data_IF_602222671648
#
_entry.id   IF_602222671648
#
_cell.length_a   1.000
_cell.length_b   1.000
_cell.length_c   1.000
_cell.angle_alpha   90.00
_cell.angle_beta   90.00
_cell.angle_gamma   90.00
#
_symmetry.space_group_name_H-M   'P 1'
#
loop_
_entity.id
_entity.type
_entity.pdbx_description
1 polymer ?
#
# COMPACT_ATOMS: atom_id res chain seq x y z
N UNK A 1 1.35 23.00 -1.49
CA UNK A 1 0.80 23.67 -1.07
C UNK A 1 -0.45 23.61 -0.51
N UNK A 2 -0.26 23.01 1.52
CA UNK A 2 -1.33 22.99 1.76
C UNK A 2 -2.41 24.35 1.99
N UNK A 3 -3.25 23.98 1.09
CA UNK A 3 -4.51 25.04 1.06
C UNK A 3 -5.35 24.81 2.40
N UNK A 4 -5.30 25.57 3.50
CA UNK A 4 -5.85 25.77 4.59
C UNK A 4 -7.43 25.39 4.52
N UNK A 5 -7.92 24.37 4.99
CA UNK A 5 -9.49 23.87 4.46
C UNK A 5 -10.13 25.04 6.09
N UNK A 6 -10.10 26.31 5.49
CA UNK A 6 -11.14 26.95 6.92
C UNK A 6 -12.57 26.07 7.27
N UNK A 7 -11.95 25.69 8.72
CA UNK A 7 -13.20 25.78 9.38
C UNK A 7 -13.97 26.73 9.70
N UNK A 8 -14.33 27.17 8.57
CA UNK A 8 -15.40 28.39 8.56
C UNK A 8 -16.70 28.05 8.75
N UNK A 9 -16.80 28.78 10.37
CA UNK A 9 -17.96 28.80 10.80
C UNK A 9 -18.54 30.53 10.70
N UNK A 10 -17.55 30.79 9.54
CA UNK A 10 -18.16 31.76 8.96
C UNK A 10 -19.04 31.99 7.61
N UNK A 11 -20.43 32.58 8.03
CA UNK A 11 -21.42 32.80 7.16
C UNK A 11 -21.34 33.55 5.95
N UNK A 12 -20.28 33.33 5.59
CA UNK A 12 -19.73 33.86 3.99
C UNK A 12 -20.36 33.44 3.12
N UNK A 13 -21.60 33.89 1.73
CA UNK A 13 -21.61 33.18 0.57
C UNK A 13 -20.46 32.43 -0.13
N UNK A 14 -20.52 31.64 -0.54
CA UNK A 14 -19.61 31.33 -1.37
C UNK A 14 -20.43 30.40 -2.68
N UNK A 15 -19.23 30.14 -3.52
CA UNK A 15 -19.60 29.33 -4.78
C UNK A 15 -18.58 27.88 -4.94
N UNK A 16 -18.92 26.86 -5.55
CA UNK A 16 -18.11 25.91 -5.12
C UNK A 16 -18.68 24.99 -6.70
N UNK A 17 -18.36 24.01 -6.98
CA UNK A 17 -18.50 22.90 -8.08
C UNK A 17 -19.74 22.11 -7.48
N UNK A 18 -20.19 21.88 -6.93
CA UNK A 18 -20.89 20.80 -5.63
C UNK A 18 -20.64 20.63 -4.81
N UNK A 19 -22.16 20.45 -4.01
CA UNK A 19 -22.12 20.30 -2.26
C UNK A 19 -22.76 19.22 -2.21
N UNK A 20 -22.55 18.63 -0.70
CA UNK A 20 -22.91 17.11 -0.31
C UNK A 20 -23.65 17.57 0.77
N UNK A 21 -24.62 17.88 0.79
CA UNK A 21 -25.84 18.42 1.92
C UNK A 21 -26.54 17.58 3.20
N UNK A 22 -26.76 17.75 4.16
CA UNK A 22 -27.66 17.01 5.19
C UNK A 22 -26.87 15.37 5.83
N UNK A 23 -25.72 15.69 5.31
CA UNK A 23 -24.87 14.13 5.85
C UNK A 23 -24.26 14.08 6.68
N UNK A 24 -24.55 13.11 7.60
CA UNK A 24 -23.77 12.66 8.84
C UNK A 24 -22.04 12.84 8.31
N UNK A 25 -21.47 13.92 8.84
CA UNK A 25 -19.82 13.72 8.35
C UNK A 25 -19.09 12.93 9.36
N UNK A 26 -18.12 11.98 9.18
CA UNK A 26 -17.64 11.64 9.80
C UNK A 26 -16.29 11.40 9.11
N UNK A 27 -15.19 12.78 9.63
CA UNK A 27 -14.12 12.95 9.00
C UNK A 27 -12.55 11.91 9.15
N UNK A 28 -12.72 10.82 9.29
CA UNK A 28 -12.06 10.01 9.54
C UNK A 28 -11.03 10.16 10.82
N UNK A 29 -11.11 11.34 11.14
CA UNK A 29 -10.11 11.86 12.79
C UNK A 29 -10.32 10.91 14.29
N UNK A 30 -11.14 10.01 14.20
CA UNK A 30 -11.58 9.29 15.35
C UNK A 30 -12.71 9.77 16.03
N UNK A 31 -13.24 10.83 15.96
CA UNK A 31 -14.35 11.52 16.75
C UNK A 31 -15.81 11.27 16.38
N UNK A 32 -17.00 11.63 17.12
CA UNK A 32 -18.26 11.60 16.43
C UNK A 32 -18.59 12.25 15.63
N UNK A 33 -18.95 11.37 14.30
CA UNK A 33 -19.65 12.20 13.33
C UNK A 33 -20.85 13.17 13.91
N UNK A 34 -20.75 14.36 12.70
CA UNK A 34 -21.58 15.69 12.98
C UNK A 34 -22.14 15.95 11.66
N UNK A 35 -23.56 16.10 11.79
CA UNK A 35 -24.53 16.77 10.74
C UNK A 35 -23.56 17.73 10.05
N UNK A 36 -23.34 18.12 8.52
CA UNK A 36 -22.79 18.87 7.94
C UNK A 36 -23.16 19.17 6.84
N UNK A 37 -22.73 20.06 5.87
CA UNK A 37 -22.56 19.68 4.38
C UNK A 37 -21.07 20.46 3.77
N UNK A 38 -20.60 19.69 3.07
CA UNK A 38 -19.83 19.68 2.32
C UNK A 38 -19.64 20.24 0.89
N UNK A 39 -18.56 21.43 0.88
CA UNK A 39 -18.78 21.95 -0.12
C UNK A 39 -17.50 21.82 -1.30
N UNK A 40 -17.12 21.02 -2.82
CA UNK A 40 -16.16 21.14 -3.11
C UNK A 40 -15.90 21.80 -4.45
N UNK A 41 -14.67 22.14 -4.46
CA UNK A 41 -14.64 22.98 -5.61
C UNK A 41 -13.57 22.27 -6.37
N UNK A 42 -12.86 22.26 -7.32
CA UNK A 42 -12.30 21.02 -8.41
C UNK A 42 -12.09 19.78 -7.65
N UNK A 43 -10.45 19.59 -7.29
CA UNK A 43 -9.87 18.31 -6.64
C UNK A 43 -10.12 18.72 -5.27
N UNK A 44 -10.47 19.97 -4.69
CA UNK A 44 -10.52 20.20 -3.11
C UNK A 44 -11.93 20.18 -2.26
N UNK A 45 -11.85 19.44 -1.08
CA UNK A 45 -13.08 20.75 -0.04
C UNK A 45 -12.61 21.55 0.46
N UNK A 46 -13.68 22.51 -0.25
CA UNK A 46 -13.20 23.74 0.34
C UNK A 46 -13.82 24.33 1.87
N UNK A 47 -14.59 23.83 2.14
CA UNK A 47 -16.04 24.01 3.19
C UNK A 47 -16.50 22.79 4.05
N UNK A 48 -16.19 22.84 4.94
CA UNK A 48 -17.55 22.14 5.83
C UNK A 48 -18.33 22.30 6.88
N UNK A 49 -19.54 22.50 6.66
CA UNK A 49 -19.94 22.84 7.72
C UNK A 49 -22.15 23.44 7.88
N UNK A 50 -22.58 24.45 7.71
CA UNK A 50 -23.60 25.05 7.44
C UNK A 50 -23.53 25.88 6.30
N UNK A 51 -24.13 25.24 5.20
CA UNK A 51 -23.55 26.32 3.61
C UNK A 51 -24.97 26.43 3.25
N UNK A 52 -25.63 26.65 3.43
CA UNK A 52 -27.11 27.56 3.16
C UNK A 52 -26.53 28.88 1.97
N UNK A 53 -25.67 29.89 2.88
CA UNK A 53 -25.35 30.57 1.92
C UNK A 53 -24.30 30.26 0.79
N UNK A 54 -24.07 29.41 0.86
CA UNK A 54 -23.35 28.92 -0.57
C UNK A 54 -24.07 28.36 -2.01
N UNK A 55 -23.62 28.77 -2.95
CA UNK A 55 -24.37 28.23 -4.23
C UNK A 55 -23.26 27.53 -5.03
N UNK A 56 -23.78 26.50 -5.78
CA UNK A 56 -23.15 25.66 -5.91
C UNK A 56 -23.89 25.13 -7.38
N UNK A 57 -23.25 24.72 -8.45
CA UNK A 57 -23.64 23.93 -9.83
C UNK A 57 -24.64 22.60 -9.93
N UNK A 58 -24.26 21.91 -8.64
CA UNK A 58 -24.86 20.78 -8.16
C UNK A 58 -24.90 20.86 -6.77
N UNK A 59 -25.87 19.94 -6.40
CA UNK A 59 -26.74 19.73 -4.78
C UNK A 59 -26.64 18.22 -4.61
N UNK A 60 -26.08 17.66 -4.05
CA UNK A 60 -26.40 16.09 -3.70
C UNK A 60 -27.23 16.21 -1.86
N UNK A 61 -28.10 15.22 -2.09
CA UNK A 61 -28.90 15.44 -1.09
C UNK A 61 -28.53 14.10 -0.16
N UNK A 62 -27.56 13.99 1.10
CA UNK A 62 -26.98 13.06 1.74
C UNK A 62 -28.21 12.68 3.14
N UNK A 63 -29.18 13.17 3.28
CA UNK A 63 -29.84 13.02 3.91
C UNK A 63 -30.38 11.33 4.83
N UNK A 64 -29.87 11.27 5.57
CA UNK A 64 -29.89 9.67 6.29
C UNK A 64 -28.38 8.80 5.51
N UNK A 65 -27.70 9.51 5.29
CA UNK A 65 -26.17 8.45 4.68
C UNK A 65 -25.12 9.48 5.71
N UNK A 66 -23.80 8.53 5.40
CA UNK A 66 -22.73 8.93 5.93
C UNK A 66 -21.89 9.85 4.65
N UNK A 67 -21.37 10.89 4.68
CA UNK A 67 -19.94 11.75 4.24
C UNK A 67 -18.66 11.22 4.71
N UNK A 68 -18.00 10.28 4.03
CA UNK A 68 -16.42 10.35 4.51
C UNK A 68 -15.40 10.26 4.27
N UNK A 69 -14.04 10.51 4.02
CA UNK A 69 -12.90 10.28 3.07
C UNK A 69 -13.27 9.06 2.48
N UNK A 70 -12.75 8.76 1.70
CA UNK A 70 -12.57 7.64 0.65
C UNK A 70 -11.81 6.93 1.00
N UNK A 71 -11.54 5.52 0.84
CA UNK A 71 -11.26 4.40 1.86
C UNK A 71 -9.71 4.65 1.04
N UNK A 72 -8.84 4.27 1.60
CA UNK A 72 -7.59 3.73 1.54
C UNK A 72 -7.07 2.14 1.37
N UNK A 73 -6.80 1.73 0.31
CA UNK A 73 -6.74 -0.06 -0.05
C UNK A 73 -5.65 0.37 0.40
N UNK A 74 -5.15 -0.16 1.31
CA UNK A 74 -3.13 0.01 1.37
C UNK A 74 -2.74 -1.85 0.99
N UNK A 75 -3.18 -2.51 1.03
CA UNK A 75 -3.07 -3.86 0.11
C UNK A 75 -3.51 -4.40 -0.70
N UNK A 76 -3.36 -4.29 -2.16
CA UNK A 76 -3.27 -4.48 -3.26
C UNK A 76 -2.15 -4.83 -4.43
N UNK A 77 -3.21 -6.12 -4.93
CA UNK A 77 -2.15 -6.67 -6.45
C UNK A 77 -2.73 -5.80 -7.53
N UNK A 78 -3.02 -4.88 -7.41
CA UNK A 78 -3.80 -4.37 -8.33
C UNK A 78 -2.63 -3.67 -9.45
N UNK A 79 -1.56 -3.89 -9.67
CA UNK A 79 -0.47 -3.09 -10.73
C UNK A 79 -0.77 -3.14 -11.91
N UNK A 80 -1.91 -4.71 -12.42
CA UNK A 80 -1.74 -4.32 -13.81
C UNK A 80 -3.31 -4.35 -14.09
N UNK A 81 -4.23 -4.12 -13.26
CA UNK A 81 -5.39 -3.94 -12.99
C UNK A 81 -5.94 -2.37 -13.02
N UNK A 82 -4.89 -1.84 -12.36
CA UNK A 82 -4.90 -0.37 -12.80
C UNK A 82 -4.88 0.39 -14.05
N UNK A 83 -3.73 -0.25 -15.10
CA UNK A 83 -3.60 -0.28 -16.01
C UNK A 83 -4.76 -0.69 -17.19
N UNK A 84 -4.98 -1.73 -17.11
CA UNK A 84 -6.09 -2.16 -17.93
C UNK A 84 -7.70 -1.89 -17.48
N UNK A 85 -8.16 -1.97 -16.58
CA UNK A 85 -9.34 -1.44 -15.88
C UNK A 85 -10.05 -0.26 -14.83
N UNK A 86 -9.66 0.55 -15.95
CA UNK A 86 -10.01 1.68 -16.28
C UNK A 86 -10.84 2.43 -14.97
N UNK A 87 -12.24 1.54 -14.79
CA UNK A 87 -12.76 2.30 -13.97
C UNK A 87 -12.81 1.68 -12.50
N UNK A 88 -11.89 0.61 -12.29
CA UNK A 88 -11.95 -0.01 -11.29
C UNK A 88 -12.76 0.18 -10.35
N UNK A 89 -14.01 -1.48 -11.04
CA UNK A 89 -15.32 -0.90 -10.55
C UNK A 89 -15.15 -2.17 -9.35
N UNK A 90 -14.45 -2.81 -9.01
CA UNK A 90 -14.02 -3.86 -7.96
C UNK A 90 -13.94 -2.97 -6.76
N UNK A 91 -13.44 -1.88 -7.02
CA UNK A 91 -12.60 -1.00 -6.00
C UNK A 91 -13.71 -0.01 -5.33
N UNK A 92 -14.03 0.85 -6.86
CA UNK A 92 -15.13 1.94 -6.82
C UNK A 92 -16.47 1.41 -6.06
N UNK A 93 -17.12 0.30 -6.25
CA UNK A 93 -18.26 -0.19 -5.56
C UNK A 93 -18.35 -0.27 -4.43
N UNK A 94 -17.37 -0.44 -3.57
CA UNK A 94 -16.47 -0.38 -2.43
C UNK A 94 -16.47 0.55 -1.55
N UNK A 95 -16.08 1.70 -2.41
CA UNK A 95 -16.20 3.28 -1.43
C UNK A 95 -14.54 3.72 -1.46
N UNK A 96 -13.86 2.68 -2.04
CA UNK A 96 -12.21 2.94 -2.56
C UNK A 96 -11.81 4.16 -3.35
N UNK A 97 -11.26 4.53 -3.03
CA UNK A 97 -10.79 6.19 -3.66
C UNK A 97 -8.95 5.98 -4.08
N UNK A 98 -8.35 5.36 -3.07
CA UNK A 98 -6.92 5.36 -3.05
C UNK A 98 -6.55 3.74 -2.90
N UNK A 99 -5.54 3.27 -3.80
CA UNK A 99 -4.88 1.88 -3.86
C UNK A 99 -3.57 2.12 -3.53
N UNK A 100 -2.55 1.00 -2.72
CA UNK A 100 -1.39 0.76 -2.85
C UNK A 100 -0.98 -0.30 -3.16
N UNK A 101 -0.35 -0.32 -4.31
CA UNK A 101 -0.12 -1.77 -4.88
C UNK A 101 1.47 -1.96 -4.86
N UNK A 102 1.88 -3.18 -5.81
CA UNK A 102 3.51 -3.53 -5.30
C UNK A 102 3.55 -4.01 -3.91
N UNK A 103 2.49 -4.97 -3.50
CA UNK A 103 2.79 -5.41 -2.24
C UNK A 103 3.36 -6.72 -2.05
N UNK A 104 3.78 -7.43 -1.15
CA UNK A 104 4.49 -8.83 -1.04
C UNK A 104 5.57 -9.06 -1.48
N UNK A 105 6.47 -8.25 -2.19
CA UNK A 105 6.96 -8.48 -2.91
C UNK A 105 7.29 -8.45 -4.38
N UNK A 106 5.91 -8.43 -5.10
CA UNK A 106 5.51 -8.40 -6.50
C UNK A 106 5.57 -7.26 -6.25
N UNK A 107 6.26 -6.48 -7.38
CA UNK A 107 5.71 -5.02 -7.84
C UNK A 107 5.46 -5.35 -10.13
N UNK A 108 4.80 -4.38 -10.48
CA UNK A 108 4.65 -4.36 -12.04
C UNK A 108 6.12 -3.47 -12.40
N UNK A 109 6.00 -2.80 -11.68
CA UNK A 109 7.34 -1.98 -12.05
C UNK A 109 8.18 -1.63 -10.63
N UNK A 110 9.62 -1.04 -10.63
CA UNK A 110 10.39 -1.63 -11.78
C UNK A 110 10.45 -3.20 -11.98
N UNK A 111 10.15 -3.56 -12.85
CA UNK A 111 10.53 -5.30 -13.35
C UNK A 111 10.12 -5.53 -14.79
N UNK A 112 10.97 -6.56 -15.20
CA UNK A 112 10.68 -6.69 -16.60
C UNK A 112 11.42 -8.24 -16.73
N UNK A 113 10.30 -8.81 -17.15
CA UNK A 113 10.36 -10.19 -17.20
C UNK A 113 11.70 -10.89 -17.84
N UNK A 114 11.67 -10.77 -18.53
CA UNK A 114 12.78 -11.22 -19.78
C UNK A 114 12.94 -12.75 -20.54
N UNK A 115 12.99 -13.48 -19.38
CA UNK A 115 13.31 -14.67 -19.31
C UNK A 115 12.14 -15.75 -18.44
N UNK A 116 10.92 -15.25 -17.71
CA UNK A 116 9.85 -15.77 -17.07
C UNK A 116 10.47 -15.26 -15.37
N UNK A 117 9.27 -15.82 -14.49
CA UNK A 117 9.30 -15.68 -13.06
C UNK A 117 8.63 -16.76 -12.74
N UNK A 118 8.89 -17.18 -10.93
CA UNK A 118 8.55 -17.77 -10.60
C UNK A 118 7.45 -17.40 -9.96
N UNK A 119 6.24 -18.79 -9.44
CA UNK A 119 4.91 -18.32 -8.20
C UNK A 119 6.00 -17.09 -7.35
N UNK A 120 5.06 -16.40 -7.00
CA UNK A 120 3.42 -15.87 -7.23
C UNK A 120 3.46 -14.59 -7.96
N UNK A 121 4.06 -14.29 -8.77
CA UNK A 121 4.04 -13.44 -10.13
C UNK A 121 2.80 -13.32 -11.03
N UNK A 122 2.69 -14.23 -11.36
CA UNK A 122 1.59 -14.84 -12.38
C UNK A 122 0.13 -14.09 -11.26
N UNK A 123 -0.35 -13.94 -10.02
CA UNK A 123 -1.15 -12.80 -9.46
C UNK A 123 -1.09 -11.51 -10.60
N UNK A 124 -0.38 -11.11 -10.83
CA UNK A 124 -0.49 -9.46 -11.52
C UNK A 124 -0.71 -9.99 -12.51
N UNK A 125 -0.01 -10.73 -13.35
CA UNK A 125 -0.02 -10.66 -14.94
C UNK A 125 0.22 -11.89 -15.92
N UNK A 126 0.80 -12.25 -16.94
CA UNK A 126 1.52 -12.60 -17.98
C UNK A 126 2.59 -12.26 -18.03
N UNK A 127 3.66 -12.58 -18.89
CA UNK A 127 5.26 -12.71 -18.72
C UNK A 127 5.20 -10.79 -19.73
N UNK A 128 4.16 -10.94 -20.62
CA UNK A 128 4.31 -9.71 -21.50
C UNK A 128 4.02 -8.71 -21.10
N UNK A 129 3.06 -8.65 -19.94
CA UNK A 129 2.67 -7.20 -19.06
C UNK A 129 3.89 -6.50 -18.13
N UNK A 130 4.76 -7.15 -18.00
CA UNK A 130 5.96 -7.23 -17.60
C UNK A 130 7.13 -6.34 -18.09
N UNK A 131 6.84 -5.34 -18.13
CA UNK A 131 7.68 -4.35 -19.46
C UNK A 131 7.90 -2.73 -18.65
N UNK A 132 8.10 -2.91 -17.82
CA UNK A 132 8.29 -1.41 -17.29
C UNK A 132 10.14 -1.82 -15.90
N UNK A 133 10.44 -1.15 -16.86
CA UNK A 133 12.12 -1.44 -15.80
C UNK A 133 12.15 -0.64 -15.15
N UNK A 134 11.93 0.58 -15.10
CA UNK A 134 11.49 1.77 -14.18
C UNK A 134 10.30 2.25 -13.83
N UNK A 135 10.27 2.41 -12.84
CA UNK A 135 8.74 3.36 -12.50
C UNK A 135 8.10 4.42 -13.32
N UNK A 136 9.34 5.35 -13.80
CA UNK A 136 8.53 6.67 -14.53
C UNK A 136 8.12 6.36 -15.34
N UNK A 137 8.51 5.02 -16.21
CA UNK A 137 7.35 4.37 -17.56
C UNK A 137 6.57 3.94 -17.08
N UNK A 138 6.38 3.06 -15.95
CA UNK A 138 4.70 2.80 -15.45
C UNK A 138 4.27 3.78 -15.23
N UNK A 139 4.72 5.00 -14.28
CA UNK A 139 3.82 5.98 -14.02
C UNK A 139 3.51 7.16 -15.42
N UNK A 140 4.29 7.07 -17.03
CA UNK A 140 3.76 7.51 -17.16
C UNK A 140 2.92 7.15 -18.51
N UNK A 141 2.70 5.88 -18.31
CA UNK A 141 1.72 4.44 -18.76
C UNK A 141 0.44 5.27 -18.33
N UNK A 142 0.49 4.98 -16.30
CA UNK A 142 -0.64 5.18 -16.05
C UNK A 142 -1.18 6.78 -16.23
N UNK A 143 -0.51 8.18 -16.42
CA UNK A 143 -1.06 9.09 -16.84
C UNK A 143 -1.65 9.56 -17.62
N UNK A 144 -1.10 8.72 -18.87
CA UNK A 144 -1.46 8.54 -20.39
C UNK A 144 -3.11 8.78 -20.51
N UNK A 145 -3.58 7.57 -19.33
CA UNK A 145 -4.67 6.82 -19.40
C UNK A 145 -4.74 6.62 -17.83
N UNK A 146 -5.86 7.58 -16.99
CA UNK A 146 -5.33 7.21 -15.75
C UNK A 146 -6.74 6.38 -15.27
N UNK A 147 -6.47 5.36 -14.31
CA UNK A 147 -7.49 4.75 -13.73
C UNK A 147 -8.83 5.84 -12.83
N UNK A 148 -9.99 5.18 -12.30
CA UNK A 148 -10.77 5.79 -11.35
C UNK A 148 -10.63 6.52 -10.20
N UNK A 149 -8.86 5.99 -10.04
CA UNK A 149 -8.83 5.88 -8.60
C UNK A 149 -6.91 6.66 -8.36
N UNK A 150 -6.82 6.96 -6.90
CA UNK A 150 -5.31 7.58 -6.88
C UNK A 150 -4.60 6.04 -6.66
N UNK A 151 -2.94 5.92 -7.17
CA UNK A 151 -2.29 4.71 -7.30
C UNK A 151 -1.29 5.57 -6.26
N UNK A 152 -0.54 4.79 -5.16
CA UNK A 152 0.84 4.41 -4.92
C UNK A 152 1.10 3.30 -4.84
N UNK A 153 2.81 3.36 -5.47
CA UNK A 153 3.60 2.03 -5.63
C UNK A 153 5.10 1.59 -4.35
N UNK A 154 4.56 0.71 -4.16
CA UNK A 154 5.74 -0.05 -3.53
C UNK A 154 6.77 -0.69 -4.68
N UNK A 155 8.36 -0.61 -4.38
CA UNK A 155 9.23 -1.26 -5.21
C UNK A 155 9.13 -2.89 -4.43
N UNK A 156 8.92 -3.77 -5.56
CA UNK A 156 8.92 -5.34 -4.99
C UNK A 156 10.22 -5.61 -4.54
N UNK A 157 10.31 -6.83 -3.56
CA UNK A 157 11.88 -6.91 -3.37
C UNK A 157 12.11 -8.11 -4.19
N UNK A 158 11.13 -8.95 -4.40
CA UNK A 158 10.89 -10.19 -5.57
C UNK A 158 11.50 -9.62 -6.88
N UNK A 159 10.57 -8.93 -7.22
CA UNK A 159 11.36 -8.29 -8.50
C UNK A 159 12.71 -7.71 -8.97
N UNK A 160 13.60 -6.86 -7.73
CA UNK A 160 14.13 -6.87 -7.70
C UNK A 160 15.47 -7.85 -7.77
N UNK A 161 15.00 -9.09 -7.27
CA UNK A 161 15.79 -10.35 -6.60
C UNK A 161 15.56 -10.91 -8.20
N UNK A 162 14.57 -11.30 -8.98
CA UNK A 162 14.26 -11.31 -10.26
C UNK A 162 15.26 -10.99 -11.26
N UNK A 163 14.77 -9.77 -11.41
CA UNK A 163 15.54 -8.68 -12.35
C UNK A 163 17.66 -8.57 -12.31
N UNK A 164 18.21 -8.90 -10.76
CA UNK A 164 19.25 -8.72 -10.55
C UNK A 164 19.71 -10.25 -10.26
N UNK A 165 19.15 -11.37 -9.97
CA UNK A 165 19.49 -12.79 -9.48
C UNK A 165 19.36 -13.82 -10.79
N UNK A 166 18.28 -13.62 -11.35
CA UNK A 166 17.73 -14.09 -12.70
C UNK A 166 17.37 -15.46 -12.26
N UNK A 167 17.72 -16.55 -12.62
CA UNK A 167 18.06 -18.08 -11.81
C UNK A 167 17.75 -18.33 -10.79
N UNK A 168 19.18 -17.87 -10.42
CA UNK A 168 19.61 -18.07 -9.22
C UNK A 168 19.21 -17.66 -7.84
N UNK A 169 17.87 -17.75 -7.58
CA UNK A 169 17.08 -16.94 -6.63
C UNK A 169 17.13 -18.53 -5.18
N UNK A 170 17.43 -19.46 -5.20
CA UNK A 170 17.62 -20.37 -4.70
C UNK A 170 18.80 -20.42 -4.04
N UNK A 171 19.53 -19.10 -3.43
CA UNK A 171 20.63 -18.60 -2.50
C UNK A 171 20.19 -17.26 -1.91
N UNK A 172 20.76 -17.03 -0.95
CA UNK A 172 21.20 -15.25 -0.83
C UNK A 172 21.62 -14.83 -1.74
N UNK A 173 21.25 -13.53 -1.42
CA UNK A 173 22.08 -12.48 -2.85
C UNK A 173 23.36 -11.81 -2.34
N UNK A 174 24.59 -12.02 -3.30
CA UNK A 174 25.67 -11.67 -2.69
C UNK A 174 26.27 -10.02 -2.77
N UNK A 175 27.07 -9.59 -2.00
CA UNK A 175 27.26 -8.16 -1.50
C UNK A 175 26.88 -7.31 -2.98
N UNK A 176 27.50 -8.10 -4.06
CA UNK A 176 27.15 -7.01 -5.01
C UNK A 176 25.76 -6.86 -6.20
N UNK A 177 24.90 -8.26 -5.84
CA UNK A 177 23.62 -8.18 -6.37
C UNK A 177 22.68 -7.37 -5.12
N UNK A 178 22.90 -7.38 -3.79
CA UNK A 178 22.62 -6.19 -3.20
C UNK A 178 22.59 -4.85 -3.51
N UNK A 179 23.94 -4.34 -3.29
CA UNK A 179 23.77 -3.13 -4.64
C UNK A 179 23.25 -2.86 -5.42
N UNK A 180 23.55 -3.66 -6.13
CA UNK A 180 22.68 -3.69 -7.58
C UNK A 180 21.27 -3.76 -7.22
N UNK A 181 20.13 -3.79 -6.23
CA UNK A 181 19.10 -3.97 -5.99
C UNK A 181 18.88 -2.91 -5.04
N UNK A 182 19.95 -2.27 -4.36
CA UNK A 182 19.66 -0.79 -3.84
C UNK A 182 20.02 -0.07 -4.65
N UNK A 183 20.84 0.31 -5.45
CA UNK A 183 20.48 1.31 -6.75
C UNK A 183 18.85 1.39 -7.37
N UNK A 184 18.48 -0.17 -7.46
CA UNK A 184 17.04 0.07 -8.58
C UNK A 184 15.76 0.15 -7.70
N UNK A 185 16.27 0.26 -5.73
CA UNK A 185 15.38 1.02 -5.44
C UNK A 185 15.41 2.47 -5.17
N UNK A 186 16.75 2.58 -5.22
CA UNK A 186 17.41 4.04 -5.29
C UNK A 186 16.51 4.85 -6.32
N UNK A 187 16.40 4.48 -7.30
CA UNK A 187 15.73 4.94 -8.43
C UNK A 187 14.47 4.94 -8.41
N UNK A 188 13.64 3.74 -8.09
CA UNK A 188 11.87 3.34 -8.00
C UNK A 188 11.93 4.93 -6.89
N UNK A 189 12.27 4.93 -5.58
CA UNK A 189 12.09 5.99 -4.92
C UNK A 189 11.92 7.42 -5.50
N UNK A 190 13.04 7.36 -5.90
CA UNK A 190 13.01 8.97 -6.95
C UNK A 190 11.33 9.21 -7.47
N UNK A 191 11.50 8.10 -8.62
CA UNK A 191 10.51 8.02 -9.30
C UNK A 191 8.93 8.44 -9.17
N UNK A 192 8.87 7.83 -7.39
CA UNK A 192 7.87 8.11 -6.70
C UNK A 192 7.57 6.95 -5.99
N UNK A 193 8.09 5.71 -5.98
CA UNK A 193 7.81 4.70 -5.11
C UNK A 193 7.43 5.32 -3.51
N UNK A 194 6.57 5.07 -2.88
CA UNK A 194 6.33 5.07 -1.10
C UNK A 194 7.55 4.46 -0.26
N UNK A 195 7.80 3.04 -1.16
CA UNK A 195 8.64 2.41 -0.08
C UNK A 195 8.85 1.12 -0.58
N UNK A 196 9.37 0.04 0.17
CA UNK A 196 9.80 -1.13 -0.76
C UNK A 196 8.76 -2.27 0.00
N UNK A 197 8.41 -3.21 -0.27
CA UNK A 197 7.74 -4.48 0.03
C UNK A 197 8.53 -5.75 -0.43
N UNK A 198 8.00 -6.96 0.84
CA UNK A 198 8.76 -8.09 0.79
C UNK A 198 8.04 -9.20 0.73
N UNK A 199 8.44 -10.28 0.47
CA UNK A 199 7.10 -11.34 0.46
C UNK A 199 8.14 -12.67 0.70
N UNK A 200 8.74 -12.64 1.79
CA UNK A 200 9.40 -13.70 2.49
C UNK A 200 9.04 -15.13 2.49
N UNK A 201 8.09 -15.44 2.33
CA UNK A 201 7.65 -16.66 2.40
C UNK A 201 7.35 -17.52 0.96
N UNK A 202 7.71 -16.67 -0.34
CA UNK A 202 7.70 -16.95 -1.68
C UNK A 202 8.84 -17.34 -2.23
N UNK A 203 8.89 -18.12 -3.31
CA UNK A 203 10.09 -19.07 -3.36
C UNK A 203 11.36 -18.09 -3.99
N UNK A 204 11.38 -16.56 -4.71
CA UNK A 204 11.95 -15.43 -5.19
C UNK A 204 12.61 -14.89 -4.10
N UNK A 205 12.51 -15.06 -2.89
CA UNK A 205 12.55 -14.52 -1.54
C UNK A 205 12.61 -15.25 -0.47
N UNK A 206 12.83 -16.39 -0.29
CA UNK A 206 12.86 -17.10 0.74
C UNK A 206 13.89 -17.53 1.19
N UNK A 207 15.18 -17.62 0.32
CA UNK A 207 16.75 -17.95 0.75
C UNK A 207 17.04 -15.97 0.91
N UNK A 208 16.22 -15.02 1.31
CA UNK A 208 17.08 -13.82 1.40
C UNK A 208 17.40 -14.09 2.70
N UNK A 209 18.27 -13.58 3.46
CA UNK A 209 18.76 -13.49 5.03
C UNK A 209 18.43 -11.91 5.41
N UNK A 210 17.80 -11.86 6.88
CA UNK A 210 17.48 -10.86 7.30
C UNK A 210 18.61 -9.59 7.02
N UNK A 211 19.64 -9.92 7.09
CA UNK A 211 20.70 -8.88 6.59
C UNK A 211 20.78 -8.15 5.11
N UNK A 212 19.84 -9.19 4.60
CA UNK A 212 19.72 -8.94 2.95
C UNK A 212 18.93 -7.72 3.04
N UNK A 213 17.76 -8.12 3.74
CA UNK A 213 16.60 -6.90 3.24
C UNK A 213 17.08 -5.44 4.58
N UNK A 214 17.84 -5.85 5.50
CA UNK A 214 18.28 -4.73 6.30
C UNK A 214 19.30 -3.62 5.67
N UNK A 215 20.19 -4.22 4.08
CA UNK A 215 20.95 -3.56 3.60
C UNK A 215 19.90 -3.17 2.64
N UNK A 216 19.14 -3.63 2.35
CA UNK A 216 17.97 -2.70 0.96
C UNK A 216 16.91 -2.02 1.44
N UNK A 217 16.69 -2.14 2.62
CA UNK A 217 15.47 -1.74 3.35
C UNK A 217 16.15 -0.10 3.96
N UNK A 218 17.56 -0.23 4.18
CA UNK A 218 18.54 1.05 4.43
C UNK A 218 18.36 2.29 3.54
N UNK A 219 17.92 1.85 2.34
CA UNK A 219 17.67 3.16 1.37
C UNK A 219 16.95 4.07 1.38
N UNK A 220 15.85 3.51 2.22
CA UNK A 220 14.55 4.18 2.87
C UNK A 220 14.98 5.02 3.16
N UNK A 221 15.76 5.39 4.34
CA UNK A 221 16.23 6.85 5.38
C UNK A 221 16.75 7.93 3.97
N UNK A 222 17.43 7.50 3.17
CA UNK A 222 17.71 8.33 1.57
C UNK A 222 16.53 9.46 1.39
N UNK A 223 15.37 8.83 2.01
CA UNK A 223 14.43 9.75 1.76
C UNK A 223 12.67 9.71 2.63
N UNK A 224 12.14 11.18 2.29
CA UNK A 224 10.89 10.91 3.42
C UNK A 224 10.38 10.28 3.36
N UNK A 225 9.58 10.40 4.41
CA UNK A 225 8.46 9.43 5.09
C UNK A 225 8.33 8.31 4.56
N UNK A 226 9.54 7.50 3.63
CA UNK A 226 9.21 5.92 2.92
C UNK A 226 9.39 5.02 4.58
N UNK A 227 8.16 3.44 3.48
CA UNK A 227 8.06 2.59 4.45
C UNK A 227 8.69 1.15 4.17
N UNK A 228 8.61 0.45 4.90
CA UNK A 228 9.06 -0.85 4.64
C UNK A 228 7.48 -1.96 4.66
N UNK A 229 7.63 -2.33 4.31
CA UNK A 229 6.03 -3.82 4.15
C UNK A 229 6.63 -4.63 4.02
N UNK A 230 5.92 -5.78 4.50
CA UNK A 230 6.13 -7.52 4.70
C UNK A 230 5.35 -8.13 4.96
N UNK A 231 4.38 -8.92 3.48
CA UNK A 231 4.27 -10.40 3.79
C UNK A 231 5.57 -11.24 4.80
N UNK A 232 5.49 -11.10 6.06
CA UNK A 232 6.18 -11.84 6.81
C UNK A 232 6.61 -13.16 6.49
N UNK A 233 7.64 -14.07 6.72
CA UNK A 233 8.22 -15.04 6.19
C UNK A 233 7.41 -16.46 6.95
N UNK A 234 6.73 -16.12 7.99
CA UNK A 234 5.47 -17.47 8.08
C UNK A 234 4.68 -16.66 8.42
N UNK A 235 3.38 -17.07 8.79
CA UNK A 235 1.95 -16.63 8.84
C UNK A 235 1.38 -17.49 10.13
N UNK A 236 2.03 -19.24 10.34
CA UNK A 236 1.94 -20.33 11.03
C UNK A 236 2.79 -20.27 11.89
N UNK A 237 3.30 -21.76 12.40
CA UNK A 237 4.00 -22.01 13.70
C UNK A 237 4.94 -21.44 13.91
N UNK A 238 5.88 -20.52 12.97
CA UNK A 238 7.07 -19.31 13.62
C UNK A 238 6.16 -18.04 13.34
N UNK A 239 4.94 -17.62 13.64
CA UNK A 239 4.60 -16.38 13.31
C UNK A 239 5.36 -14.92 13.82
N UNK A 240 5.52 -15.88 15.31
CA UNK A 240 6.03 -14.91 16.36
C UNK A 240 8.03 -14.33 16.09
N UNK A 241 8.45 -15.25 15.51
CA UNK A 241 9.23 -15.26 14.93
C UNK A 241 9.54 -14.47 13.85
N UNK A 242 8.36 -14.47 12.59
CA UNK A 242 8.93 -13.63 11.68
C UNK A 242 8.65 -12.60 12.19
N UNK A 243 7.48 -11.92 13.19
CA UNK A 243 7.32 -10.73 13.42
C UNK A 243 8.39 -9.83 13.91
N UNK A 244 9.15 -10.98 14.54
CA UNK A 244 10.06 -10.45 14.69
C UNK A 244 11.20 -10.14 14.53
N UNK A 245 11.76 -10.98 13.66
CA UNK A 245 12.25 -10.60 12.38
C UNK A 245 11.91 -9.29 11.42
N UNK A 246 10.88 -8.92 11.26
CA UNK A 246 10.13 -7.73 10.26
C UNK A 246 10.64 -6.27 11.37
N UNK A 247 10.15 -6.75 12.82
CA UNK A 247 10.35 -5.88 13.69
C UNK A 247 12.22 -5.35 14.11
N UNK A 248 13.20 -6.37 13.66
CA UNK A 248 14.16 -5.93 13.55
C UNK A 248 14.80 -5.38 12.50
N UNK A 249 14.43 -5.54 11.13
CA UNK A 249 14.33 -5.14 10.25
C UNK A 249 13.98 -3.79 10.35
N UNK A 250 13.10 -3.12 10.77
CA UNK A 250 12.50 -2.21 11.23
C UNK A 250 13.92 -0.86 11.73
N UNK A 251 14.40 -1.75 13.07
CA UNK A 251 15.04 -0.93 13.81
C UNK A 251 16.41 -0.92 12.87
N UNK A 252 16.82 -2.07 12.79
CA UNK A 252 18.46 -2.03 12.10
C UNK A 252 18.33 -0.64 10.52
N UNK A 253 17.33 -1.03 10.06
CA UNK A 253 16.84 0.14 9.00
C UNK A 253 16.79 1.54 9.24
N UNK A 254 15.88 1.84 10.67
CA UNK A 254 15.92 2.79 10.78
C UNK A 254 14.67 3.67 10.43
N UNK A 255 13.52 2.39 9.89
CA UNK A 255 12.68 2.82 8.56
C UNK A 255 10.94 2.47 9.45
N UNK A 256 10.08 2.96 9.03
CA UNK A 256 8.46 2.75 9.55
C UNK A 256 8.11 0.92 8.92
N UNK A 257 7.49 0.26 9.29
CA UNK A 257 7.39 -0.99 9.09
C UNK A 257 5.27 -1.13 9.12
N UNK A 258 5.21 -1.97 8.11
CA UNK A 258 3.84 -2.13 8.09
C UNK A 258 3.52 -3.79 7.85
N UNK A 259 3.18 -4.35 8.18
CA UNK A 259 2.98 -6.26 8.60
C UNK A 259 1.73 -6.40 7.52
N UNK A 260 1.79 -6.47 6.59
CA UNK A 260 0.87 -7.09 5.42
C UNK A 260 -0.29 -8.46 6.03
N UNK A 261 -0.96 -7.83 5.42
CA UNK A 261 -2.93 -9.09 6.09
C UNK A 261 -2.58 -9.75 7.12
N UNK A 262 -2.21 -9.49 8.61
CA UNK A 262 -1.89 -10.43 9.82
C UNK A 262 -3.03 -10.94 9.80
N UNK A 263 -1.87 -12.50 10.36
CA UNK A 263 -3.05 -13.66 10.44
C UNK A 263 -2.62 -14.88 11.37
N UNK A 264 -2.84 -15.42 11.92
CA UNK A 264 -2.22 -17.06 12.18
C UNK A 264 -2.88 -17.88 11.68
N UNK A 265 -2.05 -18.09 10.61
CA UNK A 265 -2.42 -19.75 9.54
C UNK A 265 -2.62 -21.16 10.46
N UNK A 266 -3.75 -21.85 9.81
CA UNK A 266 -3.35 -23.46 10.50
C UNK A 266 -4.35 -23.61 11.87
N UNK A 267 -4.80 -24.49 12.30
CA UNK A 267 -6.30 -25.07 12.93
C UNK A 267 -5.27 -24.85 14.57
N UNK A 268 -3.83 -24.96 14.72
CA UNK A 268 -2.43 -25.07 15.96
C UNK A 268 -2.63 -23.77 16.41
N UNK A 269 -2.59 -22.71 15.34
CA UNK A 269 -2.30 -21.48 15.11
C UNK A 269 -3.73 -20.29 15.48
N UNK A 270 -4.78 -21.01 15.93
CA UNK A 270 -5.88 -20.27 15.98
C UNK A 270 -5.93 -20.08 17.40
N UNK A 271 -6.34 -18.46 17.76
CA UNK A 271 -6.11 -17.55 19.23
C UNK A 271 -4.47 -17.08 19.28
N UNK A 272 -3.67 -17.38 18.32
CA UNK A 272 -2.31 -17.00 18.48
C UNK A 272 -1.91 -15.24 18.33
N UNK A 273 -3.83 -14.35 17.70
CA UNK A 273 -3.80 -13.11 17.22
C UNK A 273 -3.52 -12.61 18.80
N UNK A 274 -3.56 -13.18 20.33
CA UNK A 274 -3.48 -12.74 21.16
C UNK A 274 -1.75 -12.17 21.67
N UNK A 275 -1.02 -13.00 21.33
CA UNK A 275 0.30 -13.32 21.50
C UNK A 275 1.09 -12.31 20.36
N UNK A 276 0.87 -12.43 19.20
CA UNK A 276 1.37 -11.26 18.07
C UNK A 276 1.10 -10.22 18.15
N UNK A 277 -0.29 -9.76 18.65
CA UNK A 277 -0.81 -8.48 18.47
C UNK A 277 0.34 -7.96 19.42
N UNK A 278 0.10 -8.73 20.93
CA UNK A 278 1.36 -8.21 21.95
C UNK A 278 2.66 -7.98 21.74
N UNK A 279 3.17 -8.77 20.65
CA UNK A 279 4.19 -8.33 20.26
C UNK A 279 4.42 -7.16 19.35
N UNK A 280 3.35 -7.30 18.47
CA UNK A 280 3.29 -5.49 17.67
C UNK A 280 3.30 -4.43 18.80
N UNK A 281 2.50 -4.49 19.33
CA UNK A 281 2.67 -3.51 20.48
C UNK A 281 3.64 -3.07 21.21
N UNK A 282 4.01 -4.48 21.62
CA UNK A 282 5.66 -3.95 22.46
C UNK A 282 7.14 -3.60 21.31
N UNK A 283 6.69 -3.73 19.88
CA UNK A 283 7.10 -3.07 19.10
C UNK A 283 7.45 -1.75 19.01
N UNK A 284 5.68 -1.67 18.48
CA UNK A 284 5.07 0.21 18.58
C UNK A 284 5.92 1.12 19.33
N UNK A 285 6.47 0.72 20.70
CA UNK A 285 7.16 1.27 22.06
C UNK A 285 8.51 1.75 21.30
N UNK A 286 8.85 0.91 20.25
CA UNK A 286 10.25 1.29 20.20
C UNK A 286 10.21 1.69 18.71
N UNK A 287 9.63 1.84 18.16
CA UNK A 287 9.48 2.13 16.48
C UNK A 287 7.91 1.84 15.87
N UNK A 288 8.02 2.79 14.77
CA UNK A 288 6.39 3.07 14.32
C UNK A 288 5.87 1.41 13.34
N UNK A 289 4.71 1.11 13.83
CA UNK A 289 4.75 -0.32 13.71
C UNK A 289 3.35 0.18 12.71
N UNK A 290 2.87 -0.47 11.56
CA UNK A 290 1.23 -0.68 11.09
C UNK A 290 1.46 -2.34 10.80
N UNK A 291 -0.09 -2.46 10.90
CA UNK A 291 -0.76 -3.56 10.16
C UNK A 291 -2.22 -3.22 9.52
N UNK A 292 -1.96 -4.52 8.17
CA UNK A 292 -3.46 -4.00 7.78
C UNK A 292 -4.12 -6.16 7.81
N UNK A 293 -5.30 -5.95 7.51
CA UNK A 293 -6.07 -7.03 7.41
C UNK A 293 -6.87 -6.97 6.32
N UNK A 294 -7.71 -8.03 5.73
CA UNK A 294 -8.94 -8.47 4.94
C UNK A 294 -10.10 -9.11 6.30
N UNK A 295 -11.27 -9.01 5.90
CA UNK A 295 -12.07 -9.23 6.62
C UNK A 295 -12.99 -10.72 6.36
N UNK A 296 -12.02 -12.03 6.39
CA UNK A 296 -12.23 -13.32 5.91
C UNK A 296 -10.92 -13.88 6.44
N UNK A 297 -12.00 -14.98 6.67
CA UNK A 297 -11.19 -16.62 7.73
C UNK A 297 -10.23 -17.15 6.66
N UNK A 298 -10.15 -16.93 5.21
CA UNK A 298 -9.55 -17.46 3.53
C UNK A 298 -8.47 -16.53 3.22
N UNK A 299 -7.19 -17.47 3.09
CA UNK A 299 -6.04 -16.45 2.26
C UNK A 299 -6.79 -16.85 0.77
N UNK A 300 -6.06 -16.00 -0.15
CA UNK A 300 -5.95 -16.77 -1.50
C UNK A 300 -4.05 -16.75 -2.25
N UNK A 301 -3.60 -17.25 -2.69
CA UNK A 301 -2.14 -16.73 -3.58
C UNK A 301 -2.23 -17.48 -4.48
N UNK A 302 -1.34 -17.36 -5.86
CA UNK A 302 -1.35 -18.58 -6.37
C UNK A 302 0.06 -19.92 -6.54
N UNK A 303 0.55 -19.35 -5.36
CA UNK A 303 1.54 -20.65 -4.32
C UNK A 303 0.97 -21.10 -2.97
N UNK A 304 0.87 -22.41 -3.62
CA UNK A 304 0.86 -23.38 -2.59
C UNK A 304 1.96 -24.43 -1.82
N UNK A 305 1.93 -24.08 -0.73
CA UNK A 305 3.57 -24.66 0.11
C UNK A 305 3.05 -26.19 -0.16
N UNK A 306 4.30 -26.67 -0.41
CA UNK A 306 4.21 -28.24 -0.20
C UNK A 306 3.95 -28.64 1.12
#
# INVERSE_FOLDING_TARGET
>A
MASKITNNTDNGAGRCHFKIINALVIDGSGKPGKKADIAVESDRIVAIGELQNWSADETIDASGYIASPGFIDVHTHDDLAALNTRDMSFKVSQGVTSVIAGNCGLSLAPFESGKGFPPPFPILGNESDFVFPRVADYRAKFESAPAALNLALLAGHSSMRVTVMGESLQQGASKKQIEAMREILRCALRDGCIGVSTGLDYPPAIESTTSEIVEIASVLKEFDNRIYVSHIRNEADQVLEAIEETLEIGRRASTAVVISHHKCSGPKNYGRSVETLAAIESGRAQQRVGLDVYPYIASSTTYNKP
#
